data_IF_023925174895
#
_entry.id   IF_023925174895
#
_cell.length_a   1.000
_cell.length_b   1.000
_cell.length_c   1.000
_cell.angle_alpha   90.00
_cell.angle_beta   90.00
_cell.angle_gamma   90.00
#
_symmetry.space_group_name_H-M   'P 1'
#
loop_
_entity.id
_entity.type
_entity.pdbx_description
1 polymer ?
#
# COMPACT_ATOMS: atom_id res chain seq x y z
N UNK A 1 -49.52 -24.19 2.25
CA UNK A 1 -49.44 -23.87 0.46
C UNK A 1 -49.33 -22.52 1.51
N UNK A 2 -49.38 -21.84 2.41
CA UNK A 2 -49.12 -20.44 2.23
C UNK A 2 -47.58 -19.74 2.45
N UNK A 3 -46.77 -20.79 3.51
CA UNK A 3 -45.43 -20.88 3.68
C UNK A 3 -44.79 -20.84 2.23
N UNK A 4 -45.16 -21.45 1.44
CA UNK A 4 -44.17 -22.17 0.25
C UNK A 4 -44.24 -20.58 -0.73
N UNK A 5 -45.38 -19.99 -0.57
CA UNK A 5 -45.90 -18.88 -1.48
C UNK A 5 -44.95 -17.78 -0.88
N UNK A 6 -44.62 -17.74 0.43
CA UNK A 6 -43.83 -16.78 1.27
C UNK A 6 -42.33 -16.85 0.67
N UNK A 7 -41.95 -17.80 0.96
CA UNK A 7 -40.76 -18.33 0.33
C UNK A 7 -40.30 -18.23 -1.40
N UNK A 8 -41.34 -18.25 -2.16
CA UNK A 8 -41.16 -18.14 -3.74
C UNK A 8 -41.09 -16.52 -3.92
N UNK A 9 -42.48 -16.01 -2.50
CA UNK A 9 -41.91 -14.45 -3.20
C UNK A 9 -40.54 -13.77 -2.98
N UNK A 10 -39.91 -14.41 -1.77
CA UNK A 10 -39.05 -14.02 -0.99
C UNK A 10 -37.80 -14.41 -1.91
N UNK A 11 -37.83 -15.28 -2.77
CA UNK A 11 -36.96 -15.57 -3.60
C UNK A 11 -36.76 -14.56 -4.68
N UNK A 12 -37.71 -14.50 -5.54
CA UNK A 12 -38.19 -13.46 -6.69
C UNK A 12 -37.58 -11.78 -6.01
N UNK A 13 -38.02 -11.71 -4.69
CA UNK A 13 -37.44 -10.52 -4.09
C UNK A 13 -35.94 -10.26 -4.43
N UNK A 14 -35.11 -11.05 -3.95
CA UNK A 14 -33.93 -11.14 -3.56
C UNK A 14 -33.24 -11.70 -4.85
N UNK A 15 -33.36 -12.23 -5.80
CA UNK A 15 -33.11 -12.34 -7.49
C UNK A 15 -33.05 -10.68 -8.19
N UNK A 16 -33.71 -9.56 -7.59
CA UNK A 16 -33.57 -8.59 -8.46
C UNK A 16 -33.10 -7.77 -7.65
N UNK A 17 -32.01 -7.85 -6.45
CA UNK A 17 -31.27 -6.93 -6.12
C UNK A 17 -30.29 -6.63 -6.65
N UNK A 18 -30.19 -5.32 -8.04
CA UNK A 18 -29.25 -5.24 -8.31
C UNK A 18 -28.26 -4.51 -7.17
N UNK A 19 -27.08 -5.16 -7.05
CA UNK A 19 -25.82 -4.89 -5.86
C UNK A 19 -25.64 -3.33 -7.43
N UNK A 20 -25.76 -2.49 -6.95
CA UNK A 20 -25.20 -0.80 -7.20
C UNK A 20 -23.75 -0.99 -6.43
N UNK A 21 -22.83 -0.94 -6.93
CA UNK A 21 -21.52 -0.17 -6.92
C UNK A 21 -21.44 1.15 -7.37
N UNK A 22 -20.73 1.68 -5.94
CA UNK A 22 -20.33 3.20 -6.84
C UNK A 22 -19.54 3.07 -7.76
N UNK A 23 -19.91 4.28 -8.73
CA UNK A 23 -18.72 4.07 -10.08
C UNK A 23 -17.43 4.54 -9.62
N UNK A 24 -17.01 4.23 -8.15
CA UNK A 24 -15.83 4.75 -8.04
C UNK A 24 -14.18 4.00 -8.94
N UNK A 25 -14.31 4.98 -10.20
CA UNK A 25 -13.20 4.77 -11.28
C UNK A 25 -12.27 5.65 -11.59
N UNK A 26 -10.78 5.27 -11.45
CA UNK A 26 -9.54 6.19 -12.14
C UNK A 26 -9.70 5.80 -13.36
N UNK A 27 -10.11 6.87 -14.65
CA UNK A 27 -9.98 6.67 -15.79
C UNK A 27 -9.49 7.53 -16.88
N UNK A 28 -8.84 7.14 -17.95
CA UNK A 28 -8.13 8.02 -18.61
C UNK A 28 -8.13 8.01 -20.12
N UNK A 29 -7.74 8.63 -21.11
CA UNK A 29 -8.08 8.88 -22.67
C UNK A 29 -7.02 8.87 -23.42
N UNK A 30 -5.36 8.21 -22.67
CA UNK A 30 -4.36 8.60 -23.23
C UNK A 30 -3.51 7.52 -22.38
N UNK A 31 -2.81 7.26 -23.02
CA UNK A 31 -1.51 6.35 -22.30
C UNK A 31 -1.12 7.13 -21.09
N UNK A 32 -0.66 6.26 -20.33
CA UNK A 32 0.77 7.22 -19.55
C UNK A 32 1.84 7.52 -20.33
N UNK A 33 2.45 8.16 -19.76
CA UNK A 33 4.22 8.58 -20.72
C UNK A 33 5.28 8.41 -19.49
N UNK A 34 4.60 8.96 -18.08
CA UNK A 34 5.61 8.20 -16.64
C UNK A 34 5.20 7.38 -15.83
N UNK A 35 6.15 7.25 -14.99
CA UNK A 35 6.12 6.06 -14.03
C UNK A 35 4.38 6.42 -13.02
N UNK A 36 4.64 7.57 -12.56
CA UNK A 36 3.12 8.27 -11.62
C UNK A 36 1.64 8.51 -12.33
N UNK A 37 1.53 8.47 -14.02
CA UNK A 37 0.48 8.70 -14.59
C UNK A 37 -0.12 6.74 -14.71
N UNK A 38 0.63 5.74 -14.54
CA UNK A 38 0.48 4.34 -14.64
C UNK A 38 -0.43 3.81 -13.30
N UNK A 39 -1.14 2.58 -13.89
CA UNK A 39 -2.28 2.42 -12.68
C UNK A 39 -1.91 1.58 -11.81
N UNK A 40 -1.78 1.39 -10.45
CA UNK A 40 -1.18 0.48 -9.77
C UNK A 40 -2.40 -0.46 -9.54
N UNK A 41 -1.89 -1.44 -9.56
CA UNK A 41 -2.68 -2.84 -8.96
C UNK A 41 -1.73 -3.90 -8.17
N UNK A 42 -2.44 -4.48 -7.41
CA UNK A 42 -1.58 -5.18 -6.66
C UNK A 42 -2.37 -6.62 -5.37
N UNK A 43 -1.73 -7.52 -5.20
CA UNK A 43 -2.72 -8.64 -4.44
C UNK A 43 -1.85 -8.51 -3.01
N UNK A 44 -0.96 -7.43 -2.00
CA UNK A 44 -0.73 -7.64 -1.22
C UNK A 44 1.13 -7.70 -1.67
N UNK A 45 1.31 -8.90 -1.91
CA UNK A 45 3.01 -9.54 -2.29
C UNK A 45 2.86 -8.98 -3.19
N UNK A 46 2.53 -9.42 -4.79
CA UNK A 46 2.77 -8.57 -6.21
C UNK A 46 2.26 -7.18 -6.61
N UNK A 47 3.36 -6.78 -7.35
CA UNK A 47 2.39 -5.28 -7.62
C UNK A 47 2.63 -5.11 -9.19
N UNK A 48 1.57 -4.43 -9.62
CA UNK A 48 1.98 -4.17 -11.38
C UNK A 48 1.33 -2.48 -11.30
N UNK A 49 2.09 -1.92 -11.76
CA UNK A 49 1.31 -0.38 -12.88
C UNK A 49 1.78 -0.88 -14.39
N UNK A 50 0.33 -0.66 -14.45
CA UNK A 50 -0.25 -0.37 -16.18
C UNK A 50 -0.23 0.68 -16.65
N UNK A 51 0.36 0.98 -17.75
CA UNK A 51 0.53 2.17 -18.47
C UNK A 51 -0.12 1.82 -20.12
N UNK A 52 -0.62 1.52 -20.56
CA UNK A 52 -1.86 1.02 -21.40
C UNK A 52 -1.68 1.24 -22.33
N UNK A 53 -0.66 1.22 -23.09
CA UNK A 53 0.07 1.66 -24.29
C UNK A 53 -0.35 0.47 -25.66
N UNK A 54 -1.59 1.48 -26.19
CA UNK A 54 -2.11 0.31 -27.31
C UNK A 54 -0.70 -0.85 -28.48
N UNK A 55 0.30 -0.03 -28.86
CA UNK A 55 0.81 -0.92 -29.84
C UNK A 55 1.82 -1.68 -29.36
N UNK A 56 2.32 -1.26 -27.82
CA UNK A 56 3.42 -1.99 -26.94
C UNK A 56 3.13 -1.33 -25.65
N UNK A 57 2.06 -2.37 -24.90
CA UNK A 57 2.27 -2.42 -23.24
C UNK A 57 3.37 -2.47 -22.28
N UNK A 58 3.53 -1.98 -21.45
CA UNK A 58 4.31 -2.37 -20.18
C UNK A 58 3.13 -2.21 -19.45
N UNK A 59 3.70 -3.22 -18.56
CA UNK A 59 3.64 -3.55 -17.08
C UNK A 59 4.50 -3.75 -16.36
N UNK A 60 4.75 -2.79 -15.29
CA UNK A 60 6.00 -2.88 -14.52
C UNK A 60 5.95 -3.62 -13.53
N UNK A 61 6.11 -4.97 -12.45
CA UNK A 61 6.46 -5.09 -11.43
C UNK A 61 6.82 -5.06 -10.33
N UNK A 62 6.50 -5.11 -9.22
CA UNK A 62 6.91 -5.27 -8.03
C UNK A 62 6.46 -6.96 -6.88
N UNK A 63 7.75 -7.11 -6.32
CA UNK A 63 7.16 -8.41 -5.13
C UNK A 63 8.05 -7.39 -3.52
N UNK A 64 6.77 -8.14 -3.32
CA UNK A 64 7.20 -7.25 -1.95
C UNK A 64 8.51 -7.60 -0.86
N UNK A 65 8.75 -8.82 -1.14
CA UNK A 65 10.15 -9.25 -0.41
C UNK A 65 11.44 -9.18 -1.46
N UNK A 66 11.55 -8.30 -2.61
CA UNK A 66 12.62 -8.04 -3.49
C UNK A 66 13.13 -7.13 -2.77
N UNK A 67 14.03 -7.58 -2.21
CA UNK A 67 15.24 -6.43 -1.21
C UNK A 67 16.45 -6.53 -1.74
N UNK A 68 17.15 -5.69 -1.63
CA UNK A 68 18.84 -5.91 -1.59
C UNK A 68 19.42 -6.03 -0.24
N UNK A 69 20.61 -6.45 -0.42
CA UNK A 69 20.96 -6.95 0.60
C UNK A 69 20.93 -8.14 1.55
N UNK A 70 21.46 -8.72 2.57
CA UNK A 70 21.31 -9.79 3.21
C UNK A 70 21.43 -9.71 4.66
N UNK A 71 20.66 -10.90 5.36
CA UNK A 71 20.61 -10.26 6.99
C UNK A 71 21.89 -9.93 7.74
N UNK A 72 22.06 -8.77 8.30
CA UNK A 72 22.43 -7.68 8.73
C UNK A 72 22.07 -6.67 9.87
N UNK A 73 23.13 -6.57 10.91
CA UNK A 73 22.67 -5.96 12.28
C UNK A 73 23.82 -4.80 12.42
N UNK A 74 23.13 -3.62 11.99
CA UNK A 74 23.33 -2.37 11.91
C UNK A 74 23.71 -1.65 13.73
N UNK A 75 23.89 -2.18 14.67
CA UNK A 75 23.63 -2.10 16.11
C UNK A 75 24.94 -1.65 16.73
N UNK A 76 24.55 -0.38 16.96
CA UNK A 76 25.62 -0.15 17.57
C UNK A 76 26.18 0.32 19.43
N UNK A 77 27.08 -0.94 19.64
CA UNK A 77 27.21 -1.28 21.13
C UNK A 77 27.62 -0.10 22.19
N UNK A 78 27.98 0.91 21.42
CA UNK A 78 28.10 2.29 22.44
C UNK A 78 27.27 3.02 22.68
N UNK A 79 26.11 2.83 21.74
CA UNK A 79 24.74 3.66 21.89
C UNK A 79 24.42 3.63 22.90
N UNK A 80 24.23 3.01 24.27
CA UNK A 80 23.91 2.42 25.49
C UNK A 80 25.02 3.14 26.03
N UNK A 81 26.50 3.39 26.32
CA UNK A 81 27.14 4.02 26.65
C UNK A 81 26.46 5.83 26.61
N UNK A 82 26.75 5.69 25.77
CA UNK A 82 26.37 7.19 25.63
C UNK A 82 24.86 7.61 25.71
N UNK A 83 23.74 6.93 25.74
CA UNK A 83 22.90 7.41 26.33
C UNK A 83 22.34 8.28 27.32
N UNK A 84 23.00 8.26 28.44
CA UNK A 84 22.99 9.07 29.47
C UNK A 84 23.31 10.19 29.38
N UNK A 85 24.73 10.41 28.81
CA UNK A 85 24.88 11.44 28.22
C UNK A 85 24.46 12.98 27.07
N UNK A 86 23.79 11.90 26.32
CA UNK A 86 22.84 12.34 25.04
C UNK A 86 21.66 13.10 25.86
N UNK A 87 21.28 12.25 26.63
CA UNK A 87 20.19 12.83 27.58
C UNK A 87 19.91 14.07 28.52
N UNK A 88 21.25 13.47 29.14
CA UNK A 88 21.51 14.86 29.83
C UNK A 88 22.21 16.34 28.81
N UNK A 89 22.53 16.42 28.03
CA UNK A 89 23.19 17.14 26.78
C UNK A 89 21.97 18.07 26.45
N UNK A 90 20.46 16.98 26.17
CA UNK A 90 19.25 17.52 25.63
C UNK A 90 18.55 18.10 26.89
N UNK A 91 18.56 18.03 27.86
CA UNK A 91 18.16 18.52 29.00
C UNK A 91 18.56 19.92 29.50
N UNK A 92 19.76 19.59 29.28
CA UNK A 92 20.75 21.31 29.44
C UNK A 92 20.54 21.81 27.75
N UNK A 93 19.54 21.76 27.05
CA UNK A 93 19.49 22.49 25.81
C UNK A 93 20.95 22.73 25.03
N UNK A 94 21.83 21.68 25.12
CA UNK A 94 22.73 21.97 24.31
C UNK A 94 22.89 20.88 22.98
N UNK A 95 22.00 20.79 22.31
CA UNK A 95 21.78 19.73 21.10
C UNK A 95 22.54 19.79 20.25
N UNK A 96 23.93 20.67 19.91
CA UNK A 96 25.12 20.56 18.73
C UNK A 96 26.04 19.82 19.77
N UNK A 97 26.01 19.51 20.96
CA UNK A 97 27.18 18.74 21.34
C UNK A 97 25.99 16.91 21.34
N UNK A 98 24.97 17.46 22.22
CA UNK A 98 24.45 15.99 21.64
C UNK A 98 24.38 15.59 20.48
N UNK A 99 24.52 15.89 19.51
CA UNK A 99 24.28 15.63 17.97
C UNK A 99 25.63 14.85 17.13
N UNK A 100 26.78 15.46 18.05
CA UNK A 100 27.97 15.07 18.12
C UNK A 100 28.36 13.18 18.44
N UNK A 101 27.56 13.27 19.73
CA UNK A 101 27.88 12.10 20.17
C UNK A 101 26.67 10.38 19.35
#
# INVERSE_FOLDING_TARGET
>A
MKRITLFFIIFIGISNLEIISQDLKLWYNTPAAVWEEALPMGNSRLGAMVYGIPDREEIQLNEETLWGGSPHRNDNPKALGALPEVQKLIFEEKYDEADKL
#
